data_IF_083790345443
#
_entry.id   IF_083790345443
#
_cell.length_a   1.000
_cell.length_b   1.000
_cell.length_c   1.000
_cell.angle_alpha   90.00
_cell.angle_beta   90.00
_cell.angle_gamma   90.00
#
_symmetry.space_group_name_H-M   'P 1'
#
loop_
_entity.id
_entity.type
_entity.pdbx_description
1 polymer ?
#
# COMPACT_ATOMS: atom_id res chain seq x y z
N UNK A 1 -1.67 34.88 2.74
CA UNK A 1 -0.26 34.62 1.67
C UNK A 1 -0.30 33.19 1.17
N UNK A 2 -1.30 32.37 0.34
CA UNK A 2 -0.77 31.30 0.40
C UNK A 2 0.50 30.63 0.34
N UNK A 3 1.31 29.98 1.12
CA UNK A 3 2.56 29.40 1.09
C UNK A 3 2.69 28.65 0.02
N UNK A 4 3.91 29.33 -0.71
CA UNK A 4 3.91 28.58 -2.38
C UNK A 4 4.34 27.11 -2.28
N UNK A 5 3.62 26.24 -2.51
CA UNK A 5 3.22 25.10 -2.86
C UNK A 5 5.22 24.69 -3.63
N UNK A 6 6.27 23.71 -3.01
CA UNK A 6 6.82 23.40 -3.17
C UNK A 6 6.84 21.96 -3.78
N UNK A 7 7.17 22.06 -5.19
CA UNK A 7 6.95 21.15 -6.10
C UNK A 7 8.27 19.51 -5.82
N UNK A 8 9.45 20.05 -5.03
CA UNK A 8 10.19 19.21 -4.91
C UNK A 8 9.86 18.29 -3.60
N UNK A 9 9.79 19.17 -2.62
CA UNK A 9 8.85 18.55 -1.45
C UNK A 9 8.00 17.46 -1.92
N UNK A 10 6.95 17.73 -3.07
CA UNK A 10 5.74 16.77 -3.21
C UNK A 10 6.39 15.77 -4.23
N UNK A 11 7.63 15.96 -4.88
CA UNK A 11 7.69 15.05 -5.52
C UNK A 11 8.37 13.67 -4.84
N UNK A 12 9.52 14.44 -3.27
CA UNK A 12 9.66 13.44 -2.65
C UNK A 12 8.76 12.82 -1.66
N UNK A 13 7.76 13.00 -1.03
CA UNK A 13 6.52 12.62 -0.50
C UNK A 13 6.21 11.88 -1.19
N UNK A 14 6.01 12.31 -2.44
CA UNK A 14 5.12 11.02 -3.24
C UNK A 14 6.30 9.64 -3.30
N UNK A 15 7.87 10.10 -3.80
CA UNK A 15 8.67 8.63 -3.72
C UNK A 15 8.61 7.89 -2.09
N UNK A 16 8.80 8.64 -1.62
CA UNK A 16 8.73 7.85 0.02
C UNK A 16 7.47 7.37 0.64
N UNK A 17 5.83 7.64 -0.23
CA UNK A 17 4.96 7.18 -0.17
C UNK A 17 5.11 5.81 -0.46
N UNK A 18 5.93 5.48 -2.05
CA UNK A 18 5.73 4.50 -2.89
C UNK A 18 6.19 3.54 -1.77
N UNK A 19 7.36 4.07 -1.51
CA UNK A 19 8.17 2.55 -0.23
C UNK A 19 7.57 2.13 0.72
N UNK A 20 7.02 3.04 1.40
CA UNK A 20 5.78 2.69 2.62
C UNK A 20 4.65 1.58 1.95
N UNK A 21 4.15 1.94 0.65
CA UNK A 21 3.33 1.13 0.00
C UNK A 21 4.01 -0.49 -0.13
N UNK A 22 5.18 -0.31 -0.18
CA UNK A 22 5.85 -1.28 -0.69
C UNK A 22 5.80 -2.40 0.74
N UNK A 23 6.47 -1.72 1.54
CA UNK A 23 6.74 -2.00 3.09
C UNK A 23 5.20 -2.43 3.64
N UNK A 24 4.08 -2.19 3.86
CA UNK A 24 2.76 -2.70 4.14
C UNK A 24 2.65 -3.66 3.25
N UNK A 25 2.70 -3.88 2.12
CA UNK A 25 2.31 -4.89 1.04
C UNK A 25 2.96 -6.11 1.92
N UNK A 26 4.55 -5.75 1.86
CA UNK A 26 5.37 -6.83 2.52
C UNK A 26 4.49 -7.26 3.82
N UNK A 27 4.36 -7.25 4.83
CA UNK A 27 4.16 -6.86 5.82
C UNK A 27 2.60 -7.67 5.69
N UNK A 28 1.27 -7.86 5.26
CA UNK A 28 0.56 -8.32 4.70
C UNK A 28 0.94 -9.48 3.86
N UNK A 29 1.84 -9.65 3.40
CA UNK A 29 1.97 -10.98 2.85
C UNK A 29 2.65 -11.87 3.44
N UNK A 30 3.65 -11.29 5.33
CA UNK A 30 3.84 -12.07 5.97
C UNK A 30 3.05 -12.62 7.38
N UNK A 31 2.03 -11.60 7.28
CA UNK A 31 0.94 -12.14 8.01
C UNK A 31 0.03 -13.39 7.86
N UNK A 32 -0.02 -12.84 6.49
CA UNK A 32 -0.91 -14.35 5.87
C UNK A 32 -0.06 -15.56 5.55
N UNK A 33 0.93 -15.39 5.33
CA UNK A 33 1.72 -17.06 5.59
C UNK A 33 2.00 -17.05 6.75
N UNK A 34 1.96 -15.87 7.80
CA UNK A 34 1.82 -17.02 9.47
C UNK A 34 0.58 -17.45 10.18
N UNK A 35 -0.42 -16.88 9.02
CA UNK A 35 -1.78 -17.61 9.51
C UNK A 35 -2.12 -18.94 8.72
N UNK A 36 -1.64 -19.01 6.99
CA UNK A 36 -1.41 -20.06 6.80
C UNK A 36 -0.48 -21.17 7.64
N UNK A 37 0.57 -20.89 8.11
CA UNK A 37 1.42 -21.93 8.86
C UNK A 37 0.11 -22.49 10.11
N UNK A 38 0.07 -21.29 10.82
CA UNK A 38 -0.92 -21.75 12.11
C UNK A 38 -2.22 -22.56 11.36
N UNK A 39 -2.66 -22.41 10.76
CA UNK A 39 -3.46 -23.47 10.07
C UNK A 39 -3.37 -24.82 9.51
N UNK A 40 -2.03 -24.99 9.12
CA UNK A 40 -1.36 -26.17 8.46
C UNK A 40 -0.71 -27.15 9.92
N UNK A 41 -0.89 -26.12 10.84
CA UNK A 41 -0.29 -26.88 12.49
C UNK A 41 -1.39 -27.33 13.65
N UNK A 42 -2.63 -26.74 13.01
CA UNK A 42 -3.66 -27.07 13.83
C UNK A 42 -5.01 -27.86 13.55
N UNK A 43 -5.31 -28.62 14.33
CA UNK A 43 -6.73 -29.53 13.59
C UNK A 43 -7.88 -28.85 13.37
N UNK A 44 -8.32 -29.85 12.22
CA UNK A 44 -9.39 -29.11 11.73
C UNK A 44 -10.42 -28.58 12.79
N UNK A 45 -10.88 -27.34 12.14
CA UNK A 45 -11.84 -26.77 12.88
C UNK A 45 -11.70 -26.24 15.18
N UNK A 46 -10.52 -26.95 15.12
CA UNK A 46 -9.80 -25.85 16.61
C UNK A 46 -10.03 -24.90 16.32
N UNK A 47 -10.06 -23.79 17.78
CA UNK A 47 -10.65 -22.74 17.79
C UNK A 47 -9.33 -21.94 17.27
N UNK A 48 -8.34 -22.43 17.25
CA UNK A 48 -6.77 -22.13 16.85
C UNK A 48 -6.90 -21.85 15.21
N UNK A 49 -7.49 -23.30 14.40
CA UNK A 49 -7.48 -22.94 13.39
C UNK A 49 -8.81 -22.25 12.82
N UNK A 50 -9.42 -21.81 13.29
CA UNK A 50 -11.03 -20.96 12.95
C UNK A 50 -10.51 -19.51 13.23
N UNK A 51 -9.58 -18.87 14.02
CA UNK A 51 -8.86 -17.68 14.11
C UNK A 51 -8.03 -17.75 13.17
N UNK A 52 -7.27 -18.51 13.21
CA UNK A 52 -6.23 -18.37 11.94
C UNK A 52 -6.74 -18.42 10.51
N UNK A 53 -7.75 -19.14 10.05
CA UNK A 53 -8.81 -18.62 9.20
C UNK A 53 -9.70 -17.58 8.67
N UNK A 54 -9.90 -17.00 10.19
CA UNK A 54 -10.31 -15.50 10.38
C UNK A 54 -9.23 -14.14 10.10
N UNK A 55 -7.93 -15.10 10.61
CA UNK A 55 -6.66 -13.88 10.62
C UNK A 55 -6.50 -13.84 8.98
N UNK A 56 -6.03 -15.04 8.27
CA UNK A 56 -5.81 -15.01 6.69
C UNK A 56 -7.25 -14.68 6.09
N UNK A 57 -8.42 -14.66 6.17
CA UNK A 57 -9.36 -14.07 5.32
C UNK A 57 -9.15 -12.20 5.67
N UNK A 58 -8.89 -11.50 6.49
CA UNK A 58 -8.65 -10.37 6.85
C UNK A 58 -7.73 -10.42 6.10
N UNK A 59 -6.22 -10.58 6.17
CA UNK A 59 -5.40 -10.46 5.31
C UNK A 59 -5.48 -10.05 3.92
N UNK A 60 -5.83 -10.91 3.50
CA UNK A 60 -6.78 -11.17 1.98
C UNK A 60 -7.71 -9.69 1.36
N UNK A 61 -8.33 -9.80 2.55
CA UNK A 61 -9.50 -8.36 2.82
C UNK A 61 -8.68 -6.90 2.16
N UNK A 62 -7.92 -7.06 3.37
CA UNK A 62 -7.03 -5.92 3.52
C UNK A 62 -6.05 -5.80 2.47
N UNK A 63 -5.11 -6.50 1.82
CA UNK A 63 -4.34 -6.77 1.32
C UNK A 63 -5.01 -6.41 -0.42
N UNK A 64 -6.46 -6.85 -0.48
CA UNK A 64 -6.89 -6.23 -1.98
C UNK A 64 -7.94 -4.75 -1.62
N UNK A 65 -8.12 -4.22 -0.51
CA UNK A 65 -8.32 -2.78 -0.34
C UNK A 65 -7.29 -2.08 -0.16
N UNK A 66 -5.98 -2.59 0.04
CA UNK A 66 -4.34 -1.64 0.11
C UNK A 66 -4.14 -1.38 -1.22
N UNK A 67 -4.48 -2.61 -2.11
CA UNK A 67 -4.21 -2.64 -3.30
C UNK A 67 -4.93 -1.60 -4.45
N UNK A 68 -5.86 -1.31 -4.04
CA UNK A 68 -6.91 -0.59 -5.05
C UNK A 68 -6.59 1.07 -4.44
N UNK A 69 -6.55 1.02 -2.69
CA UNK A 69 -5.47 2.61 -2.38
C UNK A 69 -4.21 2.96 -2.71
N UNK A 70 -3.32 2.03 -3.27
CA UNK A 70 -2.22 2.00 -3.86
C UNK A 70 -2.36 2.39 -5.27
N UNK A 71 -3.20 1.49 -5.83
CA UNK A 71 -3.17 1.95 -7.54
C UNK A 71 -4.05 3.53 -7.93
N UNK A 72 -5.02 3.69 -6.99
CA UNK A 72 -5.39 5.26 -6.56
C UNK A 72 -4.79 6.51 -6.53
N UNK A 73 -3.96 5.68 -5.93
CA UNK A 73 -2.61 6.63 -5.31
C UNK A 73 -1.56 7.07 -6.37
N UNK A 74 -0.82 5.70 -7.06
CA UNK A 74 -0.25 5.66 -7.95
C UNK A 74 -0.10 6.80 -9.16
N UNK A 75 -1.78 6.34 -9.52
CA UNK A 75 -2.47 7.12 -10.73
C UNK A 75 -2.28 8.86 -10.27
N UNK A 76 -2.95 8.88 -9.52
CA UNK A 76 -2.77 10.38 -9.10
C UNK A 76 -1.28 11.18 -9.00
N UNK A 77 -0.36 10.14 -8.70
CA UNK A 77 1.28 11.01 -8.30
C UNK A 77 1.63 10.32 -9.83
N UNK A 78 1.31 9.85 -10.89
CA UNK A 78 1.63 9.92 -12.10
C UNK A 78 0.69 11.00 -12.78
N UNK A 79 -0.42 11.11 -12.65
CA UNK A 79 -1.23 12.67 -13.24
C UNK A 79 -0.54 13.82 -12.94
N UNK A 80 -0.05 14.13 -11.28
CA UNK A 80 0.70 15.02 -11.07
C UNK A 80 2.20 15.50 -11.26
N UNK A 81 2.62 14.48 -11.29
CA UNK A 81 4.02 14.50 -11.51
C UNK A 81 4.40 14.47 -13.28
N UNK A 82 3.24 14.19 -13.88
CA UNK A 82 3.44 14.71 -15.38
C UNK A 82 3.03 15.74 -15.85
N UNK A 83 2.16 16.54 -14.76
CA UNK A 83 1.79 17.93 -14.94
C UNK A 83 3.12 18.95 -14.81
N UNK A 84 3.43 18.98 -13.48
CA UNK A 84 4.66 19.35 -13.24
C UNK A 84 5.63 19.57 -14.20
N UNK A 85 6.07 18.35 -14.77
CA UNK A 85 7.52 18.35 -16.20
C UNK A 85 6.75 18.53 -16.97
N UNK A 86 5.04 19.52 -17.40
CA UNK A 86 4.94 20.00 -18.27
C UNK A 86 5.30 21.51 -18.19
N UNK A 87 4.60 21.94 -16.65
CA UNK A 87 4.80 23.26 -16.20
C UNK A 87 5.95 23.82 -16.37
N UNK A 88 7.27 22.78 -16.10
CA UNK A 88 8.56 22.99 -15.99
C UNK A 88 9.51 23.60 -17.12
N UNK A 89 8.40 23.07 -18.38
CA UNK A 89 9.12 23.00 -20.12
C UNK A 89 8.43 24.54 -20.56
N UNK A 90 7.42 25.16 -20.03
CA UNK A 90 7.25 26.34 -20.61
C UNK A 90 7.28 27.12 -20.00
N UNK A 91 8.20 27.14 -19.10
CA UNK A 91 8.67 28.70 -18.45
C UNK A 91 10.48 28.50 -18.77
N UNK A 92 10.83 27.38 -19.80
CA UNK A 92 11.81 27.44 -20.00
C UNK A 92 12.31 27.96 -21.05
#
# INVERSE_FOLDING_TARGET
MAEKLDTKEIAFRIDSAAGEFAHAASCFGSLATLFEAIIAATEDHSLAHRLAKLGENMCVEYDDAYMTLRDDYCAHAERYGSTMRHSEKEDA
#
